data_IF_755775060651
#
_entry.id   IF_755775060651
#
_cell.length_a   1.000
_cell.length_b   1.000
_cell.length_c   1.000
_cell.angle_alpha   90.00
_cell.angle_beta   90.00
_cell.angle_gamma   90.00
#
_symmetry.space_group_name_H-M   'P 1'
#
loop_
_entity.id
_entity.type
_entity.pdbx_description
1 polymer ?
#
# COMPACT_ATOMS: atom_id res chain seq x y z
N UNK A 1 -28.99 18.62 14.10
CA UNK A 1 -28.86 18.57 12.63
C UNK A 1 -27.98 17.12 12.81
N UNK A 2 -28.59 15.97 12.12
CA UNK A 2 -27.68 14.58 12.02
C UNK A 2 -26.28 15.01 11.70
N UNK A 3 -24.88 15.02 11.83
CA UNK A 3 -23.80 15.12 11.32
C UNK A 3 -23.70 14.45 9.82
N UNK A 4 -23.34 14.68 9.07
CA UNK A 4 -23.25 14.21 8.26
C UNK A 4 -21.58 13.32 7.68
N UNK A 5 -22.03 11.73 8.19
CA UNK A 5 -20.19 10.99 8.13
C UNK A 5 -19.73 11.15 6.52
N UNK A 6 -20.96 10.93 5.71
CA UNK A 6 -20.42 10.21 4.33
C UNK A 6 -19.18 11.07 3.80
N UNK A 7 -18.97 12.35 3.93
CA UNK A 7 -17.52 12.72 3.56
C UNK A 7 -16.22 12.59 4.38
N UNK A 8 -16.67 12.05 5.65
CA UNK A 8 -15.37 11.00 6.56
C UNK A 8 -15.24 10.42 5.71
N UNK A 9 -16.40 9.12 5.51
CA UNK A 9 -15.94 7.60 4.78
C UNK A 9 -15.62 7.52 3.25
N UNK A 10 -15.67 8.82 2.34
CA UNK A 10 -15.27 9.41 0.95
C UNK A 10 -13.70 9.34 1.11
N UNK A 11 -13.50 10.12 1.94
CA UNK A 11 -12.09 10.22 2.08
C UNK A 11 -11.27 10.07 2.72
N UNK A 12 -11.61 8.75 3.69
CA UNK A 12 -11.32 7.49 3.69
C UNK A 12 -10.96 6.32 2.71
N UNK A 13 -11.69 6.15 1.92
CA UNK A 13 -11.91 5.75 0.81
C UNK A 13 -10.52 6.42 -0.22
N UNK A 14 -10.88 7.51 -0.69
CA UNK A 14 -9.92 8.31 -1.47
C UNK A 14 -8.00 8.19 -0.15
N UNK A 15 -8.14 7.66 0.66
CA UNK A 15 -7.34 7.53 1.98
C UNK A 15 -6.43 6.21 1.28
N UNK A 16 -7.17 4.85 1.16
CA UNK A 16 -7.02 3.86 0.91
C UNK A 16 -6.39 3.92 -1.28
N UNK A 17 -7.03 4.43 -1.73
CA UNK A 17 -6.53 4.94 -3.18
C UNK A 17 -5.34 5.76 -3.04
N UNK A 18 -5.29 6.62 -2.08
CA UNK A 18 -3.26 7.13 -1.11
C UNK A 18 -2.69 6.15 -1.39
N UNK A 19 -2.85 5.36 -0.50
CA UNK A 19 -2.17 4.42 0.17
C UNK A 19 -1.49 3.02 -1.09
N UNK A 20 -2.37 2.84 -2.13
CA UNK A 20 -2.33 2.37 -2.96
C UNK A 20 -1.39 3.13 -3.85
N UNK A 21 -1.32 3.75 -4.44
CA UNK A 21 -0.27 5.04 -5.13
C UNK A 21 1.14 5.22 -4.19
N UNK A 22 0.82 5.10 -3.17
CA UNK A 22 2.40 4.95 -2.12
C UNK A 22 3.13 3.49 -2.38
N UNK A 23 2.18 2.76 -2.56
CA UNK A 23 3.29 1.05 -2.57
C UNK A 23 3.36 0.57 -3.90
N UNK A 24 2.42 1.02 -4.69
CA UNK A 24 2.39 0.88 -6.16
C UNK A 24 3.30 1.61 -7.39
N UNK A 25 3.15 2.85 -7.30
CA UNK A 25 3.45 3.81 -8.29
C UNK A 25 4.86 3.49 -8.82
N UNK A 26 6.03 3.61 -7.12
CA UNK A 26 7.54 3.33 -7.28
C UNK A 26 8.18 1.97 -8.31
N UNK A 27 7.55 0.82 -7.74
CA UNK A 27 7.40 -0.33 -8.20
C UNK A 27 7.63 -0.54 -10.16
N UNK A 28 7.03 -0.09 -10.30
CA UNK A 28 6.74 0.16 -11.85
C UNK A 28 8.42 1.32 -12.25
N UNK A 29 9.16 2.12 -11.34
CA UNK A 29 9.73 2.92 -12.12
C UNK A 29 11.08 2.08 -11.66
N UNK A 30 11.25 0.82 -11.24
CA UNK A 30 12.38 -0.04 -10.86
C UNK A 30 13.91 0.29 -11.77
N UNK A 31 13.18 -0.35 -12.86
CA UNK A 31 14.33 -0.45 -14.15
C UNK A 31 14.36 0.98 -14.58
N UNK A 32 13.58 2.09 -14.44
CA UNK A 32 13.80 3.09 -15.10
C UNK A 32 15.11 4.23 -14.11
N UNK A 33 15.16 3.87 -12.76
CA UNK A 33 15.56 4.27 -11.92
C UNK A 33 17.47 3.82 -12.08
N UNK A 34 17.57 2.51 -12.36
CA UNK A 34 18.14 1.73 -12.50
C UNK A 34 18.99 1.97 -13.93
N UNK A 35 18.21 2.13 -14.91
CA UNK A 35 18.83 3.03 -16.33
C UNK A 35 19.24 3.90 -16.72
N UNK A 36 18.08 5.50 -15.97
CA UNK A 36 18.65 6.65 -15.83
C UNK A 36 19.32 7.09 -14.38
N UNK A 37 19.96 6.73 -13.67
CA UNK A 37 20.26 6.98 -12.89
C UNK A 37 21.74 6.05 -12.03
N UNK A 38 21.42 4.69 -13.08
CA UNK A 38 22.72 4.08 -13.10
C UNK A 38 23.14 3.57 -11.28
N UNK A 39 21.52 3.12 -10.49
CA UNK A 39 21.17 2.54 -9.18
C UNK A 39 21.04 1.13 -9.47
N UNK A 40 22.32 0.60 -8.86
CA UNK A 40 22.22 -1.24 -8.64
C UNK A 40 20.89 -1.97 -8.20
N UNK A 41 20.04 -3.11 -8.63
CA UNK A 41 19.25 -3.55 -7.99
C UNK A 41 19.05 -3.63 -6.76
N UNK A 42 20.18 -3.99 -5.91
CA UNK A 42 20.29 -4.05 -4.73
C UNK A 42 20.17 -3.01 -4.14
N UNK A 43 20.33 -1.62 -4.76
CA UNK A 43 20.40 -0.20 -3.67
C UNK A 43 18.55 -0.45 -4.33
N UNK A 44 17.48 -0.20 -5.36
CA UNK A 44 16.59 -0.15 -4.69
C UNK A 44 15.67 -1.26 -4.29
N UNK A 45 16.06 -2.30 -4.41
CA UNK A 45 15.73 -3.54 -2.53
C UNK A 45 15.84 -2.51 -1.56
N UNK A 46 16.71 -1.76 -1.27
CA UNK A 46 16.75 -0.97 -0.29
C UNK A 46 15.64 -0.07 -0.09
N UNK A 47 15.48 0.44 -1.23
CA UNK A 47 14.10 1.54 -1.46
C UNK A 47 12.59 0.61 -0.86
N UNK A 48 12.08 -0.33 -1.27
CA UNK A 48 11.41 -0.97 -0.92
C UNK A 48 11.22 -1.34 0.97
N UNK A 49 12.49 -1.78 1.50
CA UNK A 49 13.05 -1.91 2.63
C UNK A 49 12.95 -0.91 3.38
N UNK A 50 13.29 -0.03 2.86
CA UNK A 50 12.88 1.34 3.70
C UNK A 50 11.40 2.15 4.16
N UNK A 51 10.72 1.93 2.37
CA UNK A 51 8.85 2.20 2.67
C UNK A 51 8.57 1.36 3.65
N UNK A 52 8.51 0.00 3.29
CA UNK A 52 7.55 -0.63 4.26
C UNK A 52 8.31 -0.41 5.84
N UNK A 53 9.74 -0.69 5.93
CA UNK A 53 10.27 -0.48 7.06
C UNK A 53 9.65 0.86 8.07
N UNK A 54 10.24 2.11 7.03
CA UNK A 54 9.29 3.23 7.51
C UNK A 54 7.96 3.03 8.25
N UNK A 55 6.98 2.40 7.25
CA UNK A 55 6.10 2.49 7.63
C UNK A 55 5.47 1.09 9.22
N UNK A 56 6.12 0.16 9.22
CA UNK A 56 6.05 -0.76 10.25
C UNK A 56 6.36 0.17 11.67
N UNK A 57 7.49 0.90 11.34
CA UNK A 57 7.72 1.87 12.62
C UNK A 57 7.01 3.41 12.95
N UNK A 58 6.35 3.54 11.75
CA UNK A 58 5.29 4.51 12.10
C UNK A 58 3.88 4.08 12.98
N UNK A 59 3.61 2.43 12.36
CA UNK A 59 2.33 2.00 12.84
C UNK A 59 2.61 1.73 14.38
N UNK A 60 3.87 1.14 14.29
CA UNK A 60 4.22 1.17 16.48
C UNK A 60 4.12 2.66 16.94
N UNK A 61 5.02 3.25 16.04
CA UNK A 61 4.76 4.60 17.30
C UNK A 61 3.68 5.44 17.12
N UNK A 62 2.93 5.26 16.42
CA UNK A 62 1.22 5.64 15.95
C UNK A 62 0.46 5.39 17.10
N UNK A 63 0.71 4.31 18.25
CA UNK A 63 0.07 3.74 19.51
C UNK A 63 0.09 4.82 20.81
N UNK A 64 1.56 5.61 20.61
CA UNK A 64 1.92 6.44 21.27
C UNK A 64 1.72 8.07 20.86
N UNK A 65 1.59 8.04 19.75
CA UNK A 65 1.23 9.93 19.39
C UNK A 65 0.04 10.40 19.16
N UNK A 66 -0.77 8.54 18.28
CA UNK A 66 -2.13 9.62 17.83
C UNK A 66 -3.10 10.27 18.31
N UNK A 67 -3.25 9.62 19.45
CA UNK A 67 -4.27 9.70 20.97
C UNK A 67 -3.76 11.17 21.20
N UNK A 68 -2.25 11.44 20.65
CA UNK A 68 -2.28 12.77 21.77
C UNK A 68 -2.07 14.73 20.82
N UNK A 69 -1.94 13.98 19.07
CA UNK A 69 -2.33 14.78 18.24
C UNK A 69 -3.60 14.81 17.63
N UNK A 70 -4.95 13.55 17.98
CA UNK A 70 -5.42 13.35 17.66
C UNK A 70 -5.68 12.92 16.03
N UNK A 71 -6.59 12.40 16.02
CA UNK A 71 -6.90 11.48 14.53
C UNK A 71 -7.22 11.97 13.30
N UNK A 72 -7.59 13.70 13.73
CA UNK A 72 -7.74 14.76 12.26
C UNK A 72 -6.46 15.52 12.42
N UNK A 73 -5.42 15.50 12.84
CA UNK A 73 -4.42 16.12 12.25
C UNK A 73 -3.37 15.12 11.66
N UNK A 74 -3.16 13.58 12.68
CA UNK A 74 -2.78 12.49 11.88
C UNK A 74 -3.54 12.19 10.37
N UNK A 75 -4.41 12.32 10.05
CA UNK A 75 -4.84 11.91 8.95
C UNK A 75 -4.62 13.66 7.63
N UNK A 76 -4.59 14.48 8.31
CA UNK A 76 -3.67 15.82 7.76
C UNK A 76 -2.24 15.50 7.34
N UNK A 77 -1.90 15.30 8.35
CA UNK A 77 -0.38 14.66 8.60
C UNK A 77 0.08 13.58 7.29
N UNK A 78 -0.46 12.15 8.03
CA UNK A 78 -0.38 11.83 6.72
C UNK A 78 -0.65 11.75 4.98
N UNK A 79 -1.75 12.07 4.72
CA UNK A 79 -2.10 12.86 3.39
C UNK A 79 -0.77 13.81 2.93
N UNK A 80 -0.24 14.73 3.89
CA UNK A 80 0.73 15.81 3.49
C UNK A 80 1.90 15.23 3.03
N UNK A 81 2.07 14.45 4.16
CA UNK A 81 3.50 13.53 3.53
C UNK A 81 3.58 12.49 2.57
N UNK A 82 2.39 12.06 2.70
CA UNK A 82 2.31 11.31 0.63
C UNK A 82 2.60 12.38 -0.36
N UNK A 83 1.96 13.37 -0.07
CA UNK A 83 1.80 14.35 -0.95
C UNK A 83 3.08 14.80 -1.33
N UNK A 84 3.82 14.88 -0.38
CA UNK A 84 5.18 16.08 -0.36
C UNK A 84 6.35 14.97 -0.57
N UNK A 85 6.05 13.68 -0.06
CA UNK A 85 7.28 12.77 -0.68
C UNK A 85 7.28 12.04 -2.18
N UNK A 86 5.62 11.99 -2.83
CA UNK A 86 5.77 12.31 -4.43
C UNK A 86 6.08 13.35 -4.84
N UNK A 87 6.34 14.68 -4.60
CA UNK A 87 6.70 15.74 -5.12
C UNK A 87 8.20 15.30 -5.19
N UNK A 88 8.59 15.05 -3.72
CA UNK A 88 9.97 15.12 -3.93
C UNK A 88 10.80 14.33 -4.49
N UNK A 89 10.39 12.98 -4.55
CA UNK A 89 10.84 11.96 -5.46
C UNK A 89 11.12 12.79 -7.09
N UNK A 90 10.59 13.22 -7.51
CA UNK A 90 10.77 14.08 -8.50
C UNK A 90 11.89 15.32 -8.53
N UNK A 91 12.17 15.87 -7.47
CA UNK A 91 13.63 17.00 -7.42
C UNK A 91 14.68 16.63 -6.90
N UNK A 92 14.37 15.44 -5.22
CA UNK A 92 15.76 15.33 -4.55
C UNK A 92 16.41 14.67 -5.48
N UNK A 93 16.41 13.36 -6.35
CA UNK A 93 17.68 12.54 -7.30
C UNK A 93 18.25 13.77 -7.85
N UNK A 94 18.12 14.72 -8.33
CA UNK A 94 18.45 15.87 -9.33
C UNK A 94 19.77 17.06 -8.60
N UNK A 95 18.56 16.86 -7.09
CA UNK A 95 19.14 18.13 -5.95
C UNK A 95 20.66 17.73 -5.53
N UNK A 96 20.27 16.50 -4.72
CA UNK A 96 21.66 15.70 -4.75
C UNK A 96 22.97 15.26 -5.17
N UNK A 97 23.80 14.94 -4.73
CA UNK A 97 24.89 14.79 -5.39
C UNK A 97 24.78 13.14 -5.65
N UNK A 98 23.88 12.44 -4.95
CA UNK A 98 23.88 10.82 -5.35
C UNK A 98 22.33 10.72 -5.45
N UNK A 99 21.61 10.36 -6.44
CA UNK A 99 20.51 10.07 -6.96
C UNK A 99 19.93 9.02 -6.16
N UNK A 100 20.41 8.32 -5.64
CA UNK A 100 19.68 7.73 -4.55
C UNK A 100 19.42 7.72 -3.17
N UNK A 101 19.75 8.73 -2.73
CA UNK A 101 19.91 9.43 -1.38
C UNK A 101 18.63 10.01 -1.83
N UNK A 102 18.32 10.81 -2.94
CA UNK A 102 17.58 11.73 -3.17
C UNK A 102 16.25 10.93 -3.38
N UNK A 103 16.38 9.59 -3.94
CA UNK A 103 14.80 8.78 -4.23
C UNK A 103 14.60 8.19 -2.30
N UNK A 104 15.84 7.63 -1.53
CA UNK A 104 15.63 7.02 -0.65
C UNK A 104 14.68 7.80 0.60
N UNK A 105 15.15 9.13 0.88
CA UNK A 105 14.30 10.60 1.48
C UNK A 105 12.93 10.69 0.83
N UNK A 106 12.83 10.57 -0.27
CA UNK A 106 11.42 11.11 -0.82
C UNK A 106 10.87 9.87 -0.45
N UNK A 107 11.12 8.63 -0.86
CA UNK A 107 10.63 7.26 -0.40
C UNK A 107 9.84 7.55 0.90
N UNK A 108 11.02 7.59 2.18
CA UNK A 108 10.40 7.68 3.65
C UNK A 108 9.77 8.32 4.12
N UNK A 109 9.65 9.88 2.88
CA UNK A 109 8.24 10.85 3.71
C UNK A 109 7.31 10.19 3.00
N UNK A 110 7.29 9.69 2.13
CA UNK A 110 5.97 9.24 1.69
C UNK A 110 5.19 7.80 2.26
N UNK A 111 6.53 6.85 2.69
CA UNK A 111 6.29 5.70 3.39
C UNK A 111 5.53 6.17 5.43
N UNK A 112 6.01 7.59 5.94
CA UNK A 112 5.55 7.79 6.92
C UNK A 112 4.05 8.15 6.73
N UNK A 113 3.60 9.01 5.97
CA UNK A 113 2.01 9.06 5.31
C UNK A 113 1.46 7.75 4.54
N UNK A 114 2.23 6.92 4.13
CA UNK A 114 1.59 5.37 4.23
C UNK A 114 1.16 4.81 5.27
N UNK A 115 2.36 4.65 6.37
CA UNK A 115 2.00 3.78 7.19
C UNK A 115 0.85 4.68 8.75
N UNK A 116 0.53 6.25 8.47
CA UNK A 116 -0.44 6.51 9.02
C UNK A 116 -1.64 6.12 8.59
N UNK A 117 -1.61 6.31 7.02
CA UNK A 117 -3.09 5.84 6.21
C UNK A 117 -3.52 4.70 6.87
N UNK A 118 -2.52 3.62 6.83
CA UNK A 118 -2.82 2.12 6.94
C UNK A 118 -3.40 1.93 8.48
N UNK A 119 -3.15 2.65 9.41
CA UNK A 119 -3.35 2.76 11.05
C UNK A 119 -4.63 3.55 11.05
N UNK A 120 -4.67 4.66 10.45
CA UNK A 120 -5.93 5.36 10.53
C UNK A 120 -7.37 5.22 9.95
N UNK A 121 -7.03 4.74 8.85
CA UNK A 121 -7.72 4.84 8.02
C UNK A 121 -8.82 3.69 8.14
N UNK A 122 -9.26 2.83 8.63
CA UNK A 122 -9.99 2.01 9.09
C UNK A 122 -10.64 2.29 10.50
N UNK A 123 -9.92 2.37 11.59
CA UNK A 123 -10.35 2.84 12.57
C UNK A 123 -11.33 4.05 12.55
N UNK A 124 -10.93 4.93 11.52
CA UNK A 124 -11.59 6.12 11.53
C UNK A 124 -13.45 5.93 10.62
N UNK A 125 -13.32 4.78 9.80
CA UNK A 125 -14.51 4.77 9.25
C UNK A 125 -15.19 3.79 10.19
N UNK A 126 -14.43 2.92 11.09
CA UNK A 126 -15.32 2.02 11.90
C UNK A 126 -15.92 2.75 13.20
N UNK A 127 -15.53 3.99 13.64
CA UNK A 127 -16.33 5.25 14.49
C UNK A 127 -17.18 5.92 13.83
N UNK A 128 -16.97 5.98 12.43
CA UNK A 128 -18.43 6.38 11.77
C UNK A 128 -19.55 6.07 11.65
N UNK A 129 -21.20 6.29 12.54
CA UNK A 129 -22.17 5.76 12.62
C UNK A 129 -22.35 5.63 11.12
N UNK A 130 -22.52 4.27 10.86
CA UNK A 130 -23.06 3.90 9.76
C UNK A 130 -23.68 2.41 9.73
N UNK A 131 -25.09 2.28 9.21
CA UNK A 131 -26.05 1.92 9.28
C UNK A 131 -25.47 0.11 8.80
N UNK A 132 -24.43 -0.40 8.40
CA UNK A 132 -24.01 -1.32 8.61
C UNK A 132 -22.33 -0.92 8.23
N UNK A 133 -21.16 -1.49 9.28
CA UNK A 133 -19.78 -1.55 9.46
C UNK A 133 -19.23 -2.16 8.88
N UNK A 134 -19.52 -3.72 8.48
CA UNK A 134 -19.15 -4.45 7.81
C UNK A 134 -18.70 -4.25 6.49
N UNK A 135 -19.90 -4.24 5.97
CA UNK A 135 -19.99 -3.50 4.62
C UNK A 135 -19.88 -2.25 4.19
N UNK A 136 -19.25 -1.48 4.86
CA UNK A 136 -18.10 -0.03 5.10
C UNK A 136 -16.99 -0.70 5.07
N UNK A 137 -16.48 -1.46 5.88
CA UNK A 137 -15.20 -2.04 6.09
C UNK A 137 -14.71 -2.77 5.34
N UNK A 138 -15.67 -3.98 4.50
CA UNK A 138 -15.42 -4.69 2.78
C UNK A 138 -14.98 -3.46 2.02
N UNK A 139 -15.69 -2.33 1.79
CA UNK A 139 -16.28 -1.59 0.72
C UNK A 139 -14.12 -0.79 0.58
N UNK A 140 -13.96 -0.17 1.60
CA UNK A 140 -12.77 0.37 2.06
C UNK A 140 -11.79 -0.83 1.77
N UNK A 141 -11.48 -1.36 2.15
CA UNK A 141 -10.54 -2.73 2.03
C UNK A 141 -10.66 -2.74 0.10
N UNK A 142 -11.54 -2.63 -0.31
CA UNK A 142 -11.72 -3.33 -1.99
C UNK A 142 -11.15 -1.69 -2.81
N UNK A 143 -11.25 -0.52 -1.78
CA UNK A 143 -10.67 0.42 -2.94
C UNK A 143 -9.19 0.82 -2.55
N UNK A 144 -8.52 -0.08 -1.61
CA UNK A 144 -7.26 0.07 -1.97
C UNK A 144 -6.73 -1.09 -3.03
N UNK A 145 -7.53 -1.80 -3.12
CA UNK A 145 -6.85 -3.17 -4.58
C UNK A 145 -7.44 -2.36 -5.98
N UNK A 146 -8.70 -1.46 -5.96
CA UNK A 146 -9.37 -0.76 -7.15
C UNK A 146 -8.33 0.64 -7.42
N UNK A 147 -7.52 1.15 -6.20
CA UNK A 147 -6.80 2.23 -6.48
C UNK A 147 -5.21 1.47 -6.40
N UNK A 148 -4.52 0.26 -6.54
CA UNK A 148 -3.82 -0.58 -6.86
C UNK A 148 -4.01 -0.91 -8.82
N UNK A 149 -4.89 -1.08 -9.09
CA UNK A 149 -5.36 -1.61 -10.43
C UNK A 149 -5.28 -0.17 -11.18
N UNK A 150 -6.35 0.95 -10.52
CA UNK A 150 -5.87 2.24 -11.41
C UNK A 150 -4.97 2.86 -11.24
N UNK A 151 -3.79 2.73 -10.24
CA UNK A 151 -2.90 3.32 -10.30
C UNK A 151 -1.87 2.76 -11.16
N UNK A 152 -1.63 1.08 -11.33
CA UNK A 152 -1.08 0.68 -12.40
C UNK A 152 -1.44 0.83 -13.88
N UNK A 153 -2.81 1.04 -14.07
CA UNK A 153 -3.58 0.63 -15.50
C UNK A 153 -2.86 2.48 -15.83
N UNK A 154 -3.18 3.43 -15.27
CA UNK A 154 -3.58 4.84 -15.48
C UNK A 154 -1.80 5.06 -15.78
N UNK A 155 -0.83 4.59 -15.03
CA UNK A 155 0.48 5.30 -15.01
C UNK A 155 1.09 4.66 -16.42
N UNK A 156 0.81 2.99 -16.42
CA UNK A 156 1.25 2.01 -17.77
C UNK A 156 0.42 3.03 -19.13
N UNK A 157 -0.62 3.63 -19.40
CA UNK A 157 -0.97 4.13 -20.59
C UNK A 157 -0.46 5.36 -20.53
N UNK A 158 -0.21 5.83 -18.97
CA UNK A 158 0.44 7.15 -19.26
C UNK A 158 2.33 6.86 -20.31
N UNK A 159 2.57 6.16 -19.79
CA UNK A 159 3.81 6.07 -20.23
C UNK A 159 3.93 5.34 -21.33
N UNK A 160 2.81 4.39 -21.80
CA UNK A 160 2.31 4.21 -23.32
C UNK A 160 2.31 5.77 -24.34
N UNK A 161 1.96 6.04 -23.73
CA UNK A 161 1.50 7.63 -24.51
C UNK A 161 2.87 9.03 -24.71
N UNK A 162 3.13 8.84 -23.37
CA UNK A 162 4.36 10.19 -23.16
C UNK A 162 5.48 9.62 -23.22
N UNK A 163 5.34 8.56 -22.98
CA UNK A 163 7.05 7.79 -22.69
C UNK A 163 7.47 7.72 -21.24
N UNK A 164 8.24 7.00 -21.08
CA UNK A 164 8.86 6.62 -19.65
C UNK A 164 9.23 7.75 -19.06
N UNK A 165 10.16 8.61 -19.38
CA UNK A 165 11.19 9.51 -19.48
C UNK A 165 9.78 10.66 -18.47
N UNK A 166 8.97 10.57 -18.86
CA UNK A 166 7.89 11.65 -18.52
C UNK A 166 7.38 11.16 -17.13
N UNK A 167 8.11 10.20 -16.15
CA UNK A 167 7.26 9.92 -14.94
C UNK A 167 7.41 10.71 -13.77
N UNK A 168 7.82 11.94 -13.85
CA UNK A 168 8.06 13.15 -13.07
C UNK A 168 6.94 13.48 -12.88
N UNK A 169 6.27 14.08 -14.22
CA UNK A 169 4.78 14.52 -14.40
C UNK A 169 3.48 13.62 -13.66
N UNK A 170 4.03 12.31 -13.76
CA UNK A 170 2.98 11.48 -13.29
C UNK A 170 3.10 11.59 -12.26
N UNK A 171 4.22 11.83 -11.23
CA UNK A 171 4.41 11.49 -9.93
C UNK A 171 4.27 12.91 -9.15
N UNK A 172 3.49 14.03 -9.99
CA UNK A 172 2.86 15.04 -9.24
C UNK A 172 1.63 14.72 -9.64
N UNK A 173 1.24 14.36 -10.93
CA UNK A 173 -0.32 14.39 -10.93
C UNK A 173 -0.52 13.32 -9.69
N UNK A 174 -0.39 12.53 -9.42
CA UNK A 174 -0.42 11.42 -8.37
C UNK A 174 -0.51 11.90 -7.02
N UNK A 175 0.44 13.12 -7.03
CA UNK A 175 0.38 13.87 -5.05
C UNK A 175 -0.97 15.04 -5.50
N UNK A 176 -1.83 15.07 -6.57
CA UNK A 176 -2.89 15.89 -6.23
C UNK A 176 -4.03 15.01 -5.23
N UNK A 177 -4.44 13.77 -5.51
CA UNK A 177 -5.00 13.13 -5.09
C UNK A 177 -4.77 13.51 -3.42
N UNK A 178 -2.99 13.05 -2.83
CA UNK A 178 -3.48 13.35 -1.39
C UNK A 178 -3.63 14.88 -0.89
N UNK A 179 -2.45 15.64 -1.62
CA UNK A 179 -2.83 17.19 -1.78
C UNK A 179 -4.48 17.62 -1.40
N UNK A 180 -5.16 16.86 -2.37
CA UNK A 180 -6.67 17.42 -2.14
C UNK A 180 -7.30 16.79 -1.30
N UNK A 181 -6.99 15.27 -1.02
CA UNK A 181 -7.76 14.66 0.41
C UNK A 181 -6.72 15.90 1.71
N UNK A 182 -5.96 15.93 1.61
CA UNK A 182 -5.40 17.02 3.24
C UNK A 182 -6.60 17.84 3.12
N UNK A 183 -6.97 18.59 2.48
CA UNK A 183 -8.32 19.85 2.55
C UNK A 183 -9.43 19.21 3.01
N UNK A 184 -10.13 17.95 2.59
CA UNK A 184 -11.03 17.34 2.89
C UNK A 184 -11.23 16.79 4.51
N UNK A 185 -10.09 16.30 4.56
CA UNK A 185 -9.70 15.76 6.56
C UNK A 185 -9.62 17.00 7.19
N UNK A 186 -9.12 18.27 6.65
CA UNK A 186 -9.47 20.03 7.56
C UNK A 186 -10.74 20.27 7.65
N UNK A 187 -11.68 19.75 6.96
CA UNK A 187 -12.90 20.18 6.49
C UNK A 187 -14.14 18.97 7.00
N UNK A 188 -13.85 17.45 6.59
CA UNK A 188 -14.83 17.04 7.49
C UNK A 188 -14.70 16.44 8.99
N UNK A 189 -16.14 15.86 9.00
CA UNK A 189 -16.15 15.60 10.64
C UNK A 189 -15.65 14.40 11.16
N UNK A 190 -14.85 14.74 12.27
CA UNK A 190 -14.52 13.17 12.44
C UNK A 190 -15.31 12.63 13.84
N UNK A 191 -15.41 11.68 14.25
CA UNK A 191 -15.53 10.76 15.48
C UNK A 191 -14.67 11.13 16.48
N UNK A 192 -14.56 11.60 17.76
CA UNK A 192 -13.60 10.71 18.64
C UNK A 192 -13.63 9.00 19.08
N UNK A 193 -12.21 8.38 18.81
CA UNK A 193 -12.48 7.08 18.59
C UNK A 193 -11.90 7.07 20.33
N UNK A 194 -11.97 7.63 21.00
CA UNK A 194 -11.55 7.18 22.39
C UNK A 194 -12.67 6.32 23.42
N UNK A 195 -12.16 5.36 23.27
CA UNK A 195 -13.07 4.44 24.00
C UNK A 195 -12.08 4.52 25.55
N UNK A 196 -12.66 4.71 26.42
CA UNK A 196 -11.60 4.52 27.46
C UNK A 196 -11.67 3.49 28.28
N UNK A 197 -10.52 2.48 27.97
CA UNK A 197 -9.46 1.87 29.16
C UNK A 197 -10.11 0.09 28.89
N UNK A 198 -10.80 -0.24 27.68
CA UNK A 198 -10.74 -1.67 27.49
C UNK A 198 -9.84 -2.42 26.79
N UNK A 199 -8.82 -1.87 26.37
CA UNK A 199 -7.29 -2.68 25.81
C UNK A 199 -7.15 -3.80 26.28
N UNK A 200 -6.55 -4.66 26.02
CA UNK A 200 -6.05 -5.86 26.86
C UNK A 200 -4.75 -4.99 26.78
N UNK A 201 -3.70 -5.04 27.12
CA UNK A 201 -2.44 -4.21 27.97
C UNK A 201 -1.56 -5.17 26.64
N UNK A 202 -0.26 -4.46 26.36
CA UNK A 202 0.56 -5.14 25.22
C UNK A 202 1.50 -6.33 26.05
N UNK A 203 1.95 -6.24 27.15
CA UNK A 203 2.22 -7.13 28.61
C UNK A 203 1.36 -8.72 28.22
N UNK A 204 0.42 -8.52 28.46
CA UNK A 204 -0.66 -9.89 28.12
C UNK A 204 -0.68 -10.07 27.22
N UNK A 205 -0.84 -9.08 26.22
CA UNK A 205 -0.56 -9.03 24.56
C UNK A 205 0.51 -10.29 23.79
N UNK A 206 1.48 -10.02 24.22
CA UNK A 206 2.83 -10.92 23.86
C UNK A 206 2.55 -12.04 24.76
N UNK A 207 2.16 -12.29 25.94
CA UNK A 207 2.48 -13.64 26.43
C UNK A 207 1.30 -14.64 25.81
N UNK A 208 0.79 -14.50 24.92
CA UNK A 208 -0.52 -15.39 23.97
C UNK A 208 0.07 -16.34 23.12
N UNK A 209 0.52 -17.53 23.00
CA UNK A 209 1.08 -18.46 22.06
C UNK A 209 0.34 -17.91 20.46
N UNK A 210 -0.97 -17.87 20.79
CA UNK A 210 -1.88 -17.79 19.25
C UNK A 210 -1.47 -16.27 19.01
N UNK A 211 -1.47 -15.20 19.59
CA UNK A 211 -0.63 -14.03 19.09
C UNK A 211 0.85 -13.99 17.96
N UNK A 212 1.81 -14.94 18.41
CA UNK A 212 2.18 -15.02 17.88
C UNK A 212 2.65 -16.17 16.94
N UNK A 213 1.63 -17.26 16.58
CA UNK A 213 1.13 -17.98 15.37
C UNK A 213 0.42 -17.06 14.43
N UNK A 214 -0.51 -15.95 15.12
CA UNK A 214 -0.99 -14.82 14.10
C UNK A 214 0.18 -13.86 13.35
N UNK A 215 1.08 -13.36 14.07
CA UNK A 215 2.23 -13.02 13.34
C UNK A 215 3.00 -13.57 12.47
N UNK A 216 3.19 -14.69 12.69
CA UNK A 216 4.07 -15.62 11.83
C UNK A 216 3.27 -15.63 10.61
N UNK A 217 1.65 -16.03 10.54
CA UNK A 217 0.60 -16.07 9.67
C UNK A 217 0.89 -14.92 8.27
N UNK A 218 0.57 -13.19 9.25
CA UNK A 218 0.64 -12.18 8.91
C UNK A 218 1.75 -12.05 7.69
N UNK A 219 3.07 -12.77 8.66
CA UNK A 219 4.46 -12.20 7.73
C UNK A 219 4.58 -13.20 6.53
N UNK A 220 4.18 -14.67 6.48
CA UNK A 220 3.97 -15.42 5.74
C UNK A 220 2.58 -14.63 4.52
N UNK A 221 1.80 -14.55 4.53
CA UNK A 221 0.91 -13.92 4.03
C UNK A 221 1.34 -12.95 3.20
N UNK A 222 1.63 -11.74 3.98
CA UNK A 222 2.17 -10.40 3.41
C UNK A 222 3.38 -10.00 2.62
N UNK A 223 4.33 -11.33 2.78
CA UNK A 223 5.45 -11.73 2.01
C UNK A 223 5.13 -12.00 0.78
N UNK A 224 3.99 -12.93 0.50
CA UNK A 224 3.80 -13.47 -0.91
C UNK A 224 2.83 -12.55 -1.57
N UNK A 225 2.14 -11.46 -0.67
CA UNK A 225 1.63 -10.80 -1.52
C UNK A 225 2.40 -9.38 -1.95
N UNK A 226 3.63 -8.69 -1.70
CA UNK A 226 4.23 -8.26 -1.38
C UNK A 226 5.40 -8.50 -2.74
N UNK A 227 5.84 -10.00 -2.74
CA UNK A 227 6.65 -10.18 -3.41
C UNK A 227 6.01 -10.23 -5.19
N UNK A 228 4.76 -10.45 -5.23
CA UNK A 228 4.14 -10.04 -6.22
C UNK A 228 3.83 -8.79 -6.98
N UNK A 229 3.41 -7.78 -5.76
CA UNK A 229 3.09 -6.91 -6.01
C UNK A 229 4.40 -5.56 -6.24
N UNK A 230 5.15 -5.94 -5.70
CA UNK A 230 6.38 -5.35 -6.37
C UNK A 230 7.56 -5.49 -7.17
N UNK A 231 7.72 -6.82 -7.34
CA UNK A 231 8.62 -7.15 -8.47
C UNK A 231 7.84 -7.94 -9.65
N UNK A 232 6.99 -8.53 -9.66
CA UNK A 232 6.25 -8.94 -10.68
C UNK A 232 6.16 -8.01 -11.89
N UNK A 233 6.22 -7.04 -12.18
CA UNK A 233 6.49 -6.32 -13.20
C UNK A 233 7.94 -5.93 -13.95
N UNK A 234 8.66 -5.68 -13.15
CA UNK A 234 10.42 -5.65 -13.10
C UNK A 234 11.04 -7.34 -13.53
N UNK A 235 10.45 -8.15 -12.87
CA UNK A 235 10.62 -9.74 -13.13
C UNK A 235 10.59 -10.39 -15.00
N UNK A 236 8.95 -9.35 -15.09
CA UNK A 236 8.60 -9.57 -16.45
C UNK A 236 9.30 -9.24 -17.63
N UNK A 237 9.56 -7.84 -17.18
CA UNK A 237 10.58 -7.07 -17.84
C UNK A 237 12.01 -7.45 -17.86
N UNK A 238 12.48 -7.75 -17.60
CA UNK A 238 14.02 -8.25 -17.18
C UNK A 238 14.30 -9.53 -17.58
N UNK A 239 13.50 -10.86 -16.73
CA UNK A 239 13.33 -12.23 -17.03
C UNK A 239 13.16 -12.68 -18.49
N UNK A 240 11.80 -12.62 -18.75
CA UNK A 240 10.75 -12.47 -19.42
C UNK A 240 11.19 -12.05 -20.65
N UNK A 241 11.60 -10.60 -21.03
CA UNK A 241 11.40 -10.07 -21.96
C UNK A 241 10.23 -9.22 -22.68
N UNK A 242 9.13 -9.27 -21.38
CA UNK A 242 7.98 -9.18 -21.89
C UNK A 242 7.84 -7.31 -21.80
N UNK A 243 7.40 -7.08 -22.71
CA UNK A 243 7.28 -5.03 -22.86
C UNK A 243 6.75 -4.32 -21.82
N UNK A 244 7.06 -3.03 -21.17
CA UNK A 244 7.29 -3.06 -19.53
C UNK A 244 5.18 -2.73 -19.96
N UNK A 245 4.97 -2.25 -20.88
CA UNK A 245 3.14 -2.54 -20.74
C UNK A 245 2.46 -4.50 -19.91
N UNK A 246 3.27 -5.13 -20.88
CA UNK A 246 2.58 -6.45 -20.81
C UNK A 246 3.01 -6.58 -19.05
N UNK A 247 4.31 -6.50 -19.03
CA UNK A 247 5.48 -6.72 -17.88
C UNK A 247 3.84 -5.90 -16.36
N UNK A 248 3.65 -4.99 -16.58
CA UNK A 248 2.80 -3.96 -15.77
C UNK A 248 1.24 -4.43 -15.79
N UNK A 249 0.57 -5.29 -16.52
CA UNK A 249 -0.48 -5.55 -16.62
C UNK A 249 -0.12 -6.85 -16.33
N UNK A 250 0.18 -7.85 -16.75
CA UNK A 250 0.47 -9.23 -15.95
C UNK A 250 0.98 -9.70 -14.92
N UNK A 251 1.07 -8.79 -14.66
CA UNK A 251 2.21 -8.92 -13.12
C UNK A 251 1.48 -8.10 -12.01
N UNK A 252 1.76 -6.75 -11.70
CA UNK A 252 0.49 -6.32 -10.70
C UNK A 252 -0.38 -6.02 -10.60
N UNK A 253 -1.05 -5.57 -11.68
CA UNK A 253 -1.89 -5.08 -12.56
C UNK A 253 -2.94 -6.42 -12.00
N UNK A 254 -2.93 -7.64 -12.59
CA UNK A 254 -3.57 -8.96 -12.99
C UNK A 254 -4.01 -9.35 -11.03
N UNK A 255 -2.59 -9.19 -10.25
CA UNK A 255 -2.27 -9.49 -8.47
C UNK A 255 -3.72 -8.51 -8.14
N UNK A 256 -3.74 -7.74 -8.69
CA UNK A 256 -4.63 -6.67 -7.91
C UNK A 256 -5.82 -6.60 -8.20
N UNK A 257 -6.56 -6.94 -9.52
CA UNK A 257 -7.65 -7.54 -10.05
C UNK A 257 -7.99 -8.76 -9.00
N UNK A 258 -6.66 -9.94 -8.97
CA UNK A 258 -7.56 -11.10 -8.66
C UNK A 258 -7.75 -11.12 -6.91
N UNK A 259 -6.89 -9.86 -6.31
CA UNK A 259 -6.98 -9.70 -4.94
C UNK A 259 -8.78 -9.04 -4.73
N UNK A 260 -8.91 -7.77 -5.71
CA UNK A 260 -9.90 -7.25 -5.03
C UNK A 260 -11.53 -7.93 -5.66
N UNK A 261 -11.60 -9.26 -6.86
CA UNK A 261 -12.60 -9.92 -7.24
C UNK A 261 -12.12 -10.99 -6.18
N UNK A 262 -11.72 -11.61 -5.16
CA UNK A 262 -11.33 -12.37 -4.39
C UNK A 262 -12.26 -11.98 -3.37
N UNK A 263 -11.73 -10.73 -2.97
CA UNK A 263 -12.37 -9.90 -1.50
C UNK A 263 -14.02 -9.83 -1.93
N UNK A 264 -14.14 -9.23 -3.06
CA UNK A 264 -15.34 -9.09 -3.48
C UNK A 264 -16.12 -10.76 -2.82
N UNK A 265 -15.81 -11.40 -3.85
CA UNK A 265 -16.63 -13.07 -3.41
C UNK A 265 -16.26 -13.60 -1.96
N UNK A 266 -15.53 -13.11 -1.13
CA UNK A 266 -15.31 -13.45 0.51
C UNK A 266 -16.57 -12.58 0.86
N UNK A 267 -16.36 -11.11 0.62
CA UNK A 267 -17.65 -10.11 1.50
C UNK A 267 -18.60 -11.24 1.19
N UNK A 268 -19.27 -11.47 0.03
CA UNK A 268 -20.74 -12.08 -0.38
C UNK A 268 -21.05 -13.13 0.36
N UNK A 269 -19.65 -14.58 0.23
CA UNK A 269 -19.81 -15.77 0.68
C UNK A 269 -19.04 -15.84 1.89
N UNK A 270 -18.44 -15.05 2.25
CA UNK A 270 -17.51 -15.85 3.91
C UNK A 270 -18.25 -16.10 4.76
N UNK A 271 -19.33 -15.84 5.06
CA UNK A 271 -20.30 -16.72 6.00
C UNK A 271 -20.61 -18.04 5.49
N UNK A 272 -20.82 -18.19 4.47
CA UNK A 272 -20.80 -19.99 3.95
C UNK A 272 -19.75 -20.43 4.09
N UNK A 273 -18.66 -20.13 3.89
CA UNK A 273 -17.39 -21.09 4.39
C UNK A 273 -16.56 -21.20 5.09
N UNK A 274 -15.95 -22.19 5.54
CA UNK A 274 -15.24 -22.90 6.57
C UNK A 274 -13.61 -21.81 5.83
N UNK A 275 -13.73 -21.30 7.25
CA UNK A 275 -12.73 -20.16 6.88
C UNK A 275 -11.30 -20.60 6.93
N UNK A 276 -11.25 -21.90 8.09
CA UNK A 276 -10.11 -23.09 8.00
C UNK A 276 -9.60 -23.52 7.35
N UNK A 277 -10.64 -24.03 6.05
CA UNK A 277 -10.35 -25.14 5.03
C UNK A 277 -10.01 -23.64 3.90
N UNK A 278 -10.88 -22.87 3.74
CA UNK A 278 -10.14 -21.58 2.90
C UNK A 278 -8.85 -21.03 3.10
N UNK A 279 -8.23 -20.97 3.97
CA UNK A 279 -6.88 -20.30 4.61
C UNK A 279 -6.13 -21.59 3.78
N UNK A 280 -6.43 -22.87 4.64
CA UNK A 280 -5.02 -24.09 3.98
C UNK A 280 -5.55 -24.27 2.53
N UNK A 281 -6.27 -23.85 1.80
CA UNK A 281 -6.26 -24.16 0.46
C UNK A 281 -5.47 -23.12 -0.41
N UNK A 282 -6.00 -21.78 0.21
CA UNK A 282 -5.23 -20.56 -0.24
C UNK A 282 -3.57 -20.56 0.10
N UNK A 283 -3.11 -21.30 1.21
CA UNK A 283 -1.68 -21.40 1.51
C UNK A 283 -1.01 -22.68 0.81
N UNK A 284 -2.33 -23.57 0.25
CA UNK A 284 -1.38 -24.70 -0.50
C UNK A 284 -1.97 -24.00 -2.03
N UNK A 285 -2.14 -23.69 -2.51
CA UNK A 285 -2.69 -22.87 -4.04
C UNK A 285 -1.01 -21.93 -4.18
N UNK A 286 -0.92 -20.82 -2.80
CA UNK A 286 0.36 -20.25 -2.60
C UNK A 286 1.41 -21.17 -3.16
N UNK A 287 1.79 -22.08 -2.39
CA UNK A 287 3.26 -23.27 -2.36
C UNK A 287 3.45 -23.62 -4.11
N UNK A 288 1.57 -24.29 -4.36
CA UNK A 288 1.98 -24.63 -5.70
C UNK A 288 2.71 -23.64 -6.40
N UNK A 289 2.09 -22.21 -6.75
CA UNK A 289 2.14 -21.15 -7.38
C UNK A 289 3.54 -20.94 -7.78
N UNK A 290 4.13 -20.62 -6.24
CA UNK A 290 5.71 -19.72 -6.05
C UNK A 290 6.61 -21.36 -6.35
N UNK A 291 6.40 -22.32 -6.30
CA UNK A 291 7.55 -23.65 -6.57
C UNK A 291 8.12 -23.60 -7.79
N UNK A 292 7.35 -23.61 -8.91
CA UNK A 292 7.34 -23.40 -10.42
C UNK A 292 8.78 -22.42 -10.83
N UNK A 293 7.85 -20.89 -10.13
CA UNK A 293 8.53 -19.73 -10.10
C UNK A 293 10.32 -19.99 -9.19
N UNK A 294 10.01 -20.76 -8.11
CA UNK A 294 11.49 -20.95 -7.58
C UNK A 294 12.15 -21.65 -8.29
N UNK A 295 11.87 -22.61 -9.14
CA UNK A 295 12.34 -23.88 -9.93
C UNK A 295 12.95 -23.14 -11.66
N UNK A 296 12.66 -21.94 -12.16
CA UNK A 296 13.09 -21.48 -12.92
C UNK A 296 14.16 -20.36 -12.68
N UNK A 297 14.11 -20.12 -12.01
CA UNK A 297 15.31 -18.87 -10.90
C UNK A 297 16.89 -20.07 -10.71
N UNK A 298 16.43 -21.37 -10.45
CA UNK A 298 17.47 -22.12 -10.46
C UNK A 298 18.41 -22.27 -11.61
N UNK A 299 17.76 -22.68 -12.88
CA UNK A 299 17.90 -22.86 -13.83
C UNK A 299 18.38 -21.89 -14.54
N UNK A 300 18.17 -20.60 -14.77
CA UNK A 300 18.42 -19.69 -15.35
C UNK A 300 19.95 -18.95 -14.67
N UNK A 301 20.56 -20.01 -13.82
CA UNK A 301 21.96 -19.32 -13.34
C UNK A 301 22.68 -20.84 -13.36
N UNK A 302 22.72 -22.27 -14.09
CA UNK A 302 23.25 -23.16 -14.64
C UNK A 302 23.22 -22.66 -16.24
#
# INVERSE_FOLDING_TARGET
>A
MKTNYNRTVQACFIGYVVQAIVNNFVPLLFLTFQGSYGISLQKITLLVTFNFGIQLLVDLASIGFVDRIGYRASMILAHAMAAAGLILLTVLPECLGDPFVGLLIAVMIYAIGGGLLEVLVSPVVEACPTDNKEKAMSLLHSFYCWGAVGTILISSLFFLIFGIDNWKWLAVIWAIIPAVNTYNFMTCPIEPLVDNGSGMGIKNLFSRPFFWVAICLMICSGASELAMAQWASAYAEAALGLSKALGDLAGPCMFAVTMGISRIIFGKYGEQLDLMKFMSGSGILCVVCYLPVSYTHLRAHE
#
